data_IF_565743622748
#
_entry.id   IF_565743622748
#
_cell.length_a   1.000
_cell.length_b   1.000
_cell.length_c   1.000
_cell.angle_alpha   90.00
_cell.angle_beta   90.00
_cell.angle_gamma   90.00
#
_symmetry.space_group_name_H-M   'P 1'
#
loop_
_entity.id
_entity.type
_entity.pdbx_description
1 polymer ?
#
# COMPACT_ATOMS: atom_id res chain seq x y z
N UNK A 1 -77.77 -15.00 -19.00
CA UNK A 1 -76.43 -14.59 -20.04
C UNK A 1 -75.66 -14.41 -18.64
N UNK A 2 -74.51 -15.18 -18.40
CA UNK A 2 -73.27 -14.79 -17.65
C UNK A 2 -72.89 -15.98 -17.79
N UNK A 3 -71.41 -16.04 -18.75
CA UNK A 3 -70.40 -16.90 -18.91
C UNK A 3 -69.26 -17.08 -18.33
N UNK A 4 -69.12 -18.16 -17.68
CA UNK A 4 -68.16 -18.51 -17.07
C UNK A 4 -66.46 -18.76 -17.27
N UNK A 5 -65.56 -18.52 -17.96
CA UNK A 5 -64.23 -18.98 -18.27
C UNK A 5 -63.51 -19.81 -17.56
N UNK A 6 -63.07 -20.59 -17.83
CA UNK A 6 -62.12 -21.75 -17.35
C UNK A 6 -60.94 -21.88 -17.77
N UNK A 7 -59.94 -21.07 -17.33
CA UNK A 7 -58.33 -21.45 -17.41
C UNK A 7 -57.92 -22.69 -16.86
N UNK A 8 -57.48 -23.20 -18.13
CA UNK A 8 -56.10 -24.26 -17.74
C UNK A 8 -54.57 -23.88 -17.80
N UNK A 9 -54.34 -23.54 -17.01
CA UNK A 9 -52.61 -23.63 -16.75
C UNK A 9 -52.12 -25.01 -16.67
N UNK A 10 -50.95 -24.80 -17.12
CA UNK A 10 -49.80 -25.80 -17.78
C UNK A 10 -48.83 -25.82 -16.67
N UNK A 11 -48.67 -26.46 -15.76
CA UNK A 11 -47.56 -26.25 -15.19
C UNK A 11 -45.94 -27.03 -15.74
N UNK A 12 -44.97 -26.37 -16.03
CA UNK A 12 -44.34 -26.66 -16.74
C UNK A 12 -43.18 -27.23 -15.37
N UNK A 13 -42.91 -28.43 -15.41
CA UNK A 13 -41.62 -28.80 -14.11
C UNK A 13 -40.21 -28.53 -14.48
N UNK A 14 -39.82 -27.22 -14.02
CA UNK A 14 -38.16 -27.00 -14.15
C UNK A 14 -37.62 -27.97 -12.98
N UNK A 15 -36.94 -28.87 -13.89
CA UNK A 15 -35.53 -29.45 -13.73
C UNK A 15 -34.75 -28.86 -12.80
N UNK A 16 -34.69 -28.33 -11.41
CA UNK A 16 -33.58 -27.84 -11.13
C UNK A 16 -32.00 -29.07 -10.68
N UNK A 17 -31.32 -28.96 -12.09
CA UNK A 17 -30.04 -29.69 -11.98
C UNK A 17 -29.08 -28.69 -11.16
N UNK A 18 -29.01 -29.65 -9.73
CA UNK A 18 -28.04 -29.12 -8.46
C UNK A 18 -26.77 -29.08 -8.56
N UNK A 19 -26.05 -28.19 -9.26
CA UNK A 19 -24.28 -28.14 -9.73
C UNK A 19 -23.39 -28.71 -9.00
N UNK A 20 -23.72 -29.61 -8.32
CA UNK A 20 -22.37 -29.70 -7.00
C UNK A 20 -20.90 -29.14 -7.80
N UNK A 21 -20.51 -28.46 -7.41
CA UNK A 21 -19.10 -27.86 -7.79
C UNK A 21 -18.47 -28.65 -7.71
N UNK A 22 -18.01 -28.76 -9.10
CA UNK A 22 -16.45 -30.11 -9.48
C UNK A 22 -15.55 -29.70 -9.20
N UNK A 23 -14.96 -30.42 -8.22
CA UNK A 23 -13.52 -30.26 -7.66
C UNK A 23 -12.53 -29.96 -8.56
N UNK A 24 -12.08 -28.90 -8.27
CA UNK A 24 -11.31 -28.22 -9.43
C UNK A 24 -10.06 -29.39 -9.68
N UNK A 25 -9.93 -29.81 -10.76
CA UNK A 25 -9.03 -31.18 -11.18
C UNK A 25 -7.60 -30.64 -11.25
N UNK A 26 -7.12 -31.36 -10.30
CA UNK A 26 -5.63 -30.66 -9.95
C UNK A 26 -4.60 -31.49 -11.29
N UNK A 27 -3.75 -31.12 -11.81
CA UNK A 27 -2.90 -31.89 -12.47
C UNK A 27 -1.39 -31.70 -12.61
N UNK A 28 -0.70 -32.55 -11.80
CA UNK A 28 0.55 -32.55 -11.08
C UNK A 28 1.59 -32.91 -13.00
N UNK A 29 2.25 -32.10 -12.46
CA UNK A 29 3.33 -31.93 -13.82
C UNK A 29 4.73 -31.90 -13.20
N UNK A 30 5.86 -32.15 -13.73
CA UNK A 30 7.05 -32.81 -13.30
C UNK A 30 8.00 -31.97 -13.97
N UNK A 31 8.13 -31.37 -15.04
CA UNK A 31 8.79 -30.63 -15.97
C UNK A 31 8.18 -29.53 -16.76
N UNK A 32 9.18 -28.40 -17.45
CA UNK A 32 8.63 -27.41 -17.42
C UNK A 32 7.72 -27.78 -19.37
N UNK A 33 8.02 -28.22 -19.73
CA UNK A 33 7.48 -29.70 -21.05
C UNK A 33 6.36 -29.64 -20.32
N UNK A 34 6.15 -30.95 -19.83
CA UNK A 34 4.61 -30.69 -19.41
C UNK A 34 4.10 -29.99 -18.28
N UNK A 35 4.12 -29.10 -17.96
CA UNK A 35 3.68 -28.12 -17.92
C UNK A 35 3.42 -27.14 -18.87
N UNK A 36 3.62 -26.78 -19.92
CA UNK A 36 3.30 -26.11 -20.69
C UNK A 36 2.19 -26.91 -21.55
N UNK A 37 2.34 -28.67 -21.91
CA UNK A 37 1.40 -29.24 -22.49
C UNK A 37 0.27 -28.97 -21.62
N UNK A 38 0.18 -29.19 -20.20
CA UNK A 38 -1.47 -29.06 -19.11
C UNK A 38 -1.66 -27.55 -19.74
N UNK A 39 -1.13 -26.86 -19.90
CA UNK A 39 -1.31 -25.34 -20.17
C UNK A 39 -2.16 -25.05 -21.55
N UNK A 40 -1.94 -25.85 -22.59
CA UNK A 40 -2.24 -25.74 -23.49
C UNK A 40 -3.73 -26.10 -23.87
N UNK A 41 -4.22 -26.95 -22.77
CA UNK A 41 -5.22 -28.09 -23.00
C UNK A 41 -6.15 -27.69 -21.52
N UNK A 42 -5.63 -26.51 -21.05
CA UNK A 42 -5.87 -26.16 -19.61
C UNK A 42 -8.09 -25.57 -19.57
N UNK A 43 -8.64 -26.06 -18.67
CA UNK A 43 -9.69 -25.81 -18.58
C UNK A 43 -10.09 -24.59 -17.52
N UNK A 44 -10.81 -24.17 -17.42
CA UNK A 44 -11.77 -23.13 -16.25
C UNK A 44 -11.55 -23.78 -14.84
N UNK A 45 -11.17 -23.48 -13.92
CA UNK A 45 -11.17 -24.09 -12.46
C UNK A 45 -10.18 -24.99 -12.28
N UNK A 46 -9.46 -25.55 -13.24
CA UNK A 46 -8.12 -26.06 -12.83
C UNK A 46 -6.92 -25.66 -12.50
N UNK A 47 -6.18 -26.98 -11.67
CA UNK A 47 -5.05 -26.07 -11.02
C UNK A 47 -4.23 -27.53 -11.54
N UNK A 48 -2.72 -26.16 -12.03
CA UNK A 48 -1.71 -27.42 -12.66
C UNK A 48 -0.60 -26.89 -12.08
N UNK A 49 0.04 -27.99 -11.29
CA UNK A 49 0.85 -28.27 -9.99
C UNK A 49 2.42 -28.89 -10.52
N UNK A 50 3.26 -27.40 -10.64
CA UNK A 50 4.62 -27.78 -10.90
C UNK A 50 5.38 -28.47 -10.20
N UNK A 51 6.17 -29.71 -10.23
CA UNK A 51 6.83 -30.33 -9.08
C UNK A 51 8.02 -29.26 -8.47
N UNK A 52 8.16 -29.59 -7.47
CA UNK A 52 9.10 -29.13 -6.69
C UNK A 52 10.75 -29.18 -7.20
N UNK A 53 11.53 -28.15 -7.36
CA UNK A 53 12.73 -28.10 -8.06
C UNK A 53 13.44 -27.11 -8.81
N UNK A 54 14.68 -27.10 -9.61
CA UNK A 54 15.13 -25.91 -10.14
C UNK A 54 14.75 -25.98 -11.50
N UNK A 55 13.80 -25.28 -11.83
CA UNK A 55 13.38 -25.21 -13.45
C UNK A 55 14.05 -23.94 -13.96
N UNK A 56 15.04 -24.12 -15.40
CA UNK A 56 14.70 -23.30 -16.45
C UNK A 56 13.71 -22.99 -17.67
N UNK A 57 13.31 -21.99 -17.93
CA UNK A 57 12.48 -22.12 -18.46
C UNK A 57 13.34 -21.08 -20.10
N UNK A 58 13.78 -21.75 -20.78
CA UNK A 58 14.52 -21.15 -21.92
C UNK A 58 13.80 -20.56 -22.99
N UNK A 59 12.46 -20.78 -23.01
CA UNK A 59 11.43 -20.22 -23.77
C UNK A 59 10.13 -19.76 -22.75
N UNK A 60 9.65 -18.90 -22.69
CA UNK A 60 8.62 -18.11 -21.98
C UNK A 60 7.49 -19.42 -21.79
N UNK A 61 6.86 -19.79 -20.74
CA UNK A 61 5.72 -20.55 -20.56
C UNK A 61 4.47 -19.85 -20.61
N UNK A 62 3.61 -20.48 -21.89
CA UNK A 62 2.59 -19.77 -22.07
C UNK A 62 1.70 -20.07 -21.42
N UNK A 63 0.54 -18.75 -20.91
CA UNK A 63 -0.53 -19.09 -20.22
C UNK A 63 -1.40 -18.49 -21.49
N UNK A 64 -2.44 -19.23 -21.83
CA UNK A 64 -3.48 -18.42 -22.50
C UNK A 64 -5.05 -19.20 -22.65
N UNK A 65 -4.96 -19.73 -20.82
CA UNK A 65 -6.58 -19.94 -20.38
C UNK A 65 -6.80 -19.29 -19.15
N UNK A 66 -7.92 -18.82 -19.43
CA UNK A 66 -8.93 -18.28 -18.18
C UNK A 66 -9.12 -18.73 -16.95
N UNK A 67 -9.40 -18.73 -15.90
CA UNK A 67 -9.52 -19.04 -15.05
C UNK A 67 -8.98 -20.47 -14.32
N UNK A 68 -7.78 -20.34 -14.34
CA UNK A 68 -6.97 -21.40 -14.10
C UNK A 68 -6.20 -20.82 -12.91
N UNK A 69 -5.33 -21.81 -12.23
CA UNK A 69 -4.33 -21.92 -11.11
C UNK A 69 -3.14 -22.34 -11.46
N UNK A 70 -2.18 -21.64 -11.71
CA UNK A 70 -0.70 -22.26 -11.85
C UNK A 70 -0.07 -22.35 -10.70
N UNK A 71 0.21 -23.46 -9.81
CA UNK A 71 0.95 -23.33 -8.69
C UNK A 71 2.03 -24.16 -8.75
N UNK A 72 3.07 -23.88 -7.86
CA UNK A 72 4.31 -24.86 -7.34
C UNK A 72 3.76 -26.07 -6.07
N UNK A 73 4.38 -27.29 -6.17
CA UNK A 73 3.90 -27.91 -5.81
C UNK A 73 3.89 -27.67 -3.84
N UNK A 74 4.92 -27.43 -3.45
CA UNK A 74 5.21 -26.66 -2.51
C UNK A 74 5.38 -25.43 -2.23
N UNK A 75 4.89 -24.39 -1.91
CA UNK A 75 5.44 -23.27 -1.69
C UNK A 75 7.29 -22.61 -1.11
N UNK A 76 7.67 -22.24 -2.56
CA UNK A 76 8.91 -21.72 -2.54
C UNK A 76 9.99 -23.19 -2.81
N UNK A 77 9.32 -24.31 -2.63
CA UNK A 77 9.79 -25.63 -3.54
C UNK A 77 10.51 -25.19 -5.01
N UNK A 78 9.58 -24.65 -5.64
CA UNK A 78 9.79 -24.53 -6.93
C UNK A 78 10.64 -23.61 -7.50
N UNK A 79 11.43 -23.47 -8.36
CA UNK A 79 12.46 -22.25 -8.56
C UNK A 79 12.79 -21.80 -9.94
N UNK A 80 12.19 -20.76 -10.13
CA UNK A 80 12.75 -20.27 -11.82
C UNK A 80 14.04 -19.54 -11.46
N UNK A 81 15.35 -20.22 -12.13
CA UNK A 81 16.54 -18.97 -12.14
C UNK A 81 16.84 -17.95 -13.30
N UNK A 82 16.36 -18.59 -14.50
CA UNK A 82 16.12 -17.65 -15.50
C UNK A 82 14.40 -17.99 -16.64
N UNK A 83 14.04 -17.01 -17.16
CA UNK A 83 12.72 -17.12 -18.08
C UNK A 83 11.28 -17.02 -17.01
N UNK A 84 10.42 -17.84 -17.48
CA UNK A 84 9.60 -17.54 -16.89
C UNK A 84 7.96 -17.65 -17.26
N UNK A 85 6.56 -17.20 -16.39
CA UNK A 85 5.84 -17.25 -17.49
C UNK A 85 5.41 -15.83 -18.53
N UNK A 86 4.64 -16.19 -19.26
CA UNK A 86 4.21 -15.58 -20.06
C UNK A 86 2.47 -15.25 -20.82
N UNK A 87 1.78 -14.61 -19.55
CA UNK A 87 0.38 -14.59 -19.85
C UNK A 87 -0.12 -13.92 -20.97
N UNK A 88 -0.99 -14.45 -21.54
CA UNK A 88 -1.70 -13.77 -22.98
C UNK A 88 -2.89 -13.16 -22.76
N UNK A 89 -3.71 -12.51 -23.30
CA UNK A 89 -4.85 -12.22 -23.30
C UNK A 89 -6.01 -12.93 -22.14
N UNK A 90 -5.62 -13.29 -21.16
CA UNK A 90 -6.52 -14.00 -20.15
C UNK A 90 -7.10 -13.07 -18.85
N UNK A 91 -7.92 -14.14 -17.99
CA UNK A 91 -8.46 -13.60 -16.85
C UNK A 91 -8.81 -14.63 -16.15
N UNK A 92 -8.41 -14.30 -14.45
CA UNK A 92 -8.86 -14.58 -14.05
C UNK A 92 -7.96 -15.78 -13.29
N UNK A 93 -6.34 -15.94 -13.72
CA UNK A 93 -5.44 -16.14 -13.82
C UNK A 93 -4.81 -16.16 -12.49
N UNK A 94 -4.27 -17.51 -11.52
CA UNK A 94 -3.62 -17.23 -10.23
C UNK A 94 -2.51 -18.11 -10.29
N UNK A 95 -0.92 -17.24 -10.05
CA UNK A 95 0.21 -17.47 -9.94
C UNK A 95 0.35 -17.64 -8.86
N UNK A 96 1.02 -18.97 -8.23
CA UNK A 96 0.44 -19.45 -6.94
C UNK A 96 2.15 -19.97 -6.24
N UNK A 97 3.33 -19.85 -5.35
CA UNK A 97 4.16 -20.35 -4.82
C UNK A 97 5.57 -20.43 -4.98
N UNK A 98 5.50 -19.79 -6.34
CA UNK A 98 6.81 -20.07 -6.96
C UNK A 98 8.04 -19.17 -6.34
N UNK A 99 9.14 -19.33 -6.63
CA UNK A 99 10.37 -18.41 -6.48
C UNK A 99 10.77 -18.15 -7.74
N UNK A 100 11.06 -16.89 -8.00
CA UNK A 100 11.41 -16.38 -9.01
C UNK A 100 12.88 -16.05 -8.39
N UNK A 101 13.64 -16.44 -8.86
CA UNK A 101 15.43 -16.24 -8.92
C UNK A 101 16.23 -15.68 -9.99
N UNK A 102 17.29 -15.41 -9.60
CA UNK A 102 18.98 -14.99 -10.93
C UNK A 102 18.23 -13.73 -11.90
N UNK A 103 17.69 -14.28 -12.70
CA UNK A 103 16.94 -13.25 -13.73
C UNK A 103 15.80 -13.57 -13.81
N UNK A 104 15.22 -14.41 -13.46
CA UNK A 104 13.92 -14.76 -13.36
C UNK A 104 12.58 -13.22 -12.79
N UNK A 105 11.78 -13.45 -13.59
CA UNK A 105 10.46 -12.29 -13.24
C UNK A 105 9.24 -12.56 -13.63
N UNK A 106 8.29 -11.57 -12.90
CA UNK A 106 6.78 -11.90 -13.72
C UNK A 106 6.23 -10.80 -14.41
N UNK A 107 5.83 -10.61 -15.60
CA UNK A 107 4.90 -9.33 -15.85
C UNK A 107 3.48 -9.93 -16.34
N UNK A 108 2.36 -8.99 -15.90
CA UNK A 108 1.23 -8.76 -15.89
C UNK A 108 0.95 -7.74 -16.97
N UNK A 109 0.24 -8.11 -18.30
CA UNK A 109 0.36 -7.57 -19.23
C UNK A 109 -0.99 -7.38 -19.11
N UNK A 110 -1.73 -5.89 -19.67
CA UNK A 110 -2.41 -5.03 -19.66
C UNK A 110 -4.05 -5.87 -20.08
N UNK A 111 -3.99 -7.00 -20.60
CA UNK A 111 -4.96 -7.95 -21.21
C UNK A 111 -5.34 -8.89 -20.08
N UNK A 112 -4.38 -9.62 -19.13
CA UNK A 112 -4.05 -10.41 -18.01
C UNK A 112 -4.65 -9.52 -17.39
N UNK A 113 -6.09 -9.58 -16.96
CA UNK A 113 -7.04 -8.51 -16.06
C UNK A 113 -7.21 -9.67 -14.81
N UNK A 114 -7.70 -8.76 -13.43
CA UNK A 114 -8.13 -9.98 -12.64
C UNK A 114 -7.15 -11.21 -12.44
N UNK A 115 -5.96 -10.95 -12.59
CA UNK A 115 -4.84 -12.07 -12.15
C UNK A 115 -4.32 -11.62 -10.32
N UNK A 116 -4.15 -12.94 -9.95
CA UNK A 116 -3.34 -13.35 -8.74
C UNK A 116 -2.85 -13.81 -8.65
N UNK A 117 -1.82 -12.98 -8.13
CA UNK A 117 -0.30 -12.97 -7.35
C UNK A 117 -0.16 -13.40 -6.33
N UNK A 118 0.30 -14.86 -6.29
CA UNK A 118 0.28 -14.85 -4.34
C UNK A 118 1.10 -15.75 -3.98
N UNK A 119 1.83 -15.58 -2.64
CA UNK A 119 3.03 -16.88 -2.12
C UNK A 119 3.97 -16.91 -3.04
N UNK A 120 4.25 -16.16 -3.90
CA UNK A 120 5.92 -16.14 -4.45
C UNK A 120 6.58 -15.55 -4.16
N UNK A 121 7.67 -16.02 -4.33
CA UNK A 121 8.84 -15.33 -3.28
C UNK A 121 10.32 -14.51 -4.53
N UNK A 122 10.35 -13.55 -4.56
CA UNK A 122 10.93 -12.88 -5.53
C UNK A 122 12.22 -12.53 -5.10
N UNK A 123 13.05 -13.10 -5.27
CA UNK A 123 14.85 -12.98 -4.84
C UNK A 123 16.01 -13.12 -5.74
N UNK A 124 15.67 -12.60 -6.67
CA UNK A 124 16.47 -12.38 -8.10
C UNK A 124 17.47 -11.05 -7.58
N UNK A 125 18.75 -10.78 -7.64
CA UNK A 125 19.36 -9.63 -7.51
C UNK A 125 19.88 -9.05 -9.48
N UNK A 126 18.55 -8.94 -9.86
CA UNK A 126 18.85 -8.22 -11.10
C UNK A 126 18.38 -6.70 -11.54
N UNK A 127 19.14 -5.87 -12.26
CA UNK A 127 18.13 -4.97 -12.91
C UNK A 127 16.41 -4.66 -12.84
N UNK A 128 15.95 -3.81 -13.20
CA UNK A 128 14.32 -3.35 -13.14
C UNK A 128 13.49 -4.24 -12.46
N UNK A 129 12.27 -4.23 -12.55
CA UNK A 129 10.99 -4.79 -11.36
C UNK A 129 11.46 -6.39 -12.00
N UNK A 130 11.14 -6.79 -10.17
CA UNK A 130 10.75 -7.95 -10.07
C UNK A 130 9.50 -8.40 -10.58
N UNK A 131 8.36 -7.53 -10.50
CA UNK A 131 6.80 -8.11 -10.21
C UNK A 131 6.42 -6.76 -11.76
N UNK A 132 6.20 -6.72 -12.88
CA UNK A 132 5.75 -5.73 -13.44
C UNK A 132 3.95 -5.54 -13.81
N UNK A 133 2.98 -4.69 -13.42
CA UNK A 133 1.75 -5.00 -14.20
C UNK A 133 1.33 -4.06 -14.71
N UNK A 134 0.60 -4.42 -15.74
CA UNK A 134 -0.04 -3.41 -16.49
C UNK A 134 -1.64 -3.65 -16.55
N UNK A 135 -2.24 -4.89 -16.18
CA UNK A 135 -3.64 -5.32 -16.14
C UNK A 135 -4.76 -4.36 -14.88
N UNK A 136 -5.68 -3.97 -15.45
CA UNK A 136 -6.52 -3.72 -13.83
C UNK A 136 -6.98 -5.04 -13.19
N UNK A 137 -7.54 -5.14 -11.78
CA UNK A 137 -8.11 -6.14 -10.94
C UNK A 137 -7.04 -6.85 -10.24
N UNK A 138 -5.88 -6.48 -10.61
CA UNK A 138 -4.70 -7.73 -10.18
C UNK A 138 -4.45 -7.38 -8.54
N UNK A 139 -4.52 -8.51 -8.31
CA UNK A 139 -4.46 -9.09 -6.67
C UNK A 139 -2.93 -9.82 -6.57
N UNK A 140 -2.28 -8.84 -6.02
CA UNK A 140 -0.67 -9.43 -5.16
C UNK A 140 -0.61 -9.62 -3.79
N UNK A 141 -1.09 -10.51 -3.38
CA UNK A 141 -0.69 -10.56 -2.05
C UNK A 141 0.30 -11.68 -1.31
N UNK A 142 0.30 -12.23 -0.20
CA UNK A 142 1.50 -13.15 0.71
C UNK A 142 2.74 -13.13 -0.26
N UNK A 143 3.35 -12.00 -1.10
CA UNK A 143 4.24 -12.42 -1.68
C UNK A 143 5.92 -12.03 -0.99
N UNK A 144 6.86 -12.35 -1.24
CA UNK A 144 8.25 -12.12 -0.35
C UNK A 144 8.83 -11.81 -1.81
N UNK A 145 9.21 -10.10 -1.23
CA UNK A 145 10.28 -9.45 -2.52
C UNK A 145 11.68 -9.21 -1.36
N UNK A 146 12.65 -9.86 -1.83
CA UNK A 146 13.86 -9.77 -0.73
C UNK A 146 15.37 -9.79 -1.49
N UNK A 147 16.18 -9.33 -0.77
CA UNK A 147 17.43 -9.07 -0.49
C UNK A 147 18.11 -8.65 -2.19
N UNK A 148 17.63 -7.41 -2.56
CA UNK A 148 17.79 -6.83 -3.81
C UNK A 148 19.20 -5.60 -3.35
N UNK A 149 20.38 -5.41 -4.07
CA UNK A 149 21.14 -4.43 -4.20
C UNK A 149 21.62 -4.21 -5.58
N UNK A 150 20.95 -4.57 -6.50
CA UNK A 150 21.22 -3.78 -7.98
C UNK A 150 19.77 -2.67 -8.12
N UNK A 151 20.23 -1.90 -9.48
CA UNK A 151 18.97 -0.83 -9.41
C UNK A 151 17.81 -1.21 -9.65
N UNK A 152 16.68 -1.13 -8.82
CA UNK A 152 14.84 -1.34 -9.70
C UNK A 152 14.63 -1.43 -8.78
N UNK A 153 12.95 -1.90 -8.99
CA UNK A 153 11.71 -1.71 -7.93
C UNK A 153 11.41 -3.24 -7.49
N UNK A 154 11.01 -3.54 -6.49
CA UNK A 154 10.35 -4.91 -6.37
C UNK A 154 9.24 -5.18 -7.53
N UNK A 155 8.45 -4.15 -7.06
CA UNK A 155 7.08 -4.11 -7.62
C UNK A 155 6.36 -2.94 -8.33
N UNK A 156 6.05 -2.89 -9.24
CA UNK A 156 5.68 -1.94 -10.49
C UNK A 156 4.30 -2.28 -11.02
N UNK A 157 3.79 -1.06 -10.67
CA UNK A 157 2.53 -1.17 -11.32
C UNK A 157 2.42 0.41 -12.44
N UNK A 158 2.27 0.12 -13.67
CA UNK A 158 2.25 1.09 -14.41
C UNK A 158 1.12 1.30 -15.46
N UNK A 159 0.21 0.55 -15.97
CA UNK A 159 -1.04 0.12 -16.63
C UNK A 159 -0.25 0.41 -18.20
N UNK A 160 -1.28 0.58 -19.19
CA UNK A 160 -0.91 0.71 -20.31
C UNK A 160 -0.82 1.75 -20.98
N UNK A 161 0.52 2.02 -22.40
CA UNK A 161 0.58 3.69 -22.63
C UNK A 161 0.78 4.41 -21.78
N UNK A 162 -0.42 5.57 -21.79
CA UNK A 162 -0.74 6.32 -21.30
C UNK A 162 -1.56 6.60 -20.34
N UNK A 163 -2.18 5.01 -19.76
CA UNK A 163 -3.02 4.82 -18.78
C UNK A 163 -2.54 3.99 -17.52
N UNK A 164 -3.32 4.29 -16.21
CA UNK A 164 -2.38 3.52 -15.15
C UNK A 164 -3.10 2.28 -14.98
N UNK A 165 -3.08 1.81 -14.53
CA UNK A 165 -3.51 0.25 -14.44
C UNK A 165 -4.46 0.49 -13.02
N UNK A 166 -5.99 -0.20 -13.21
CA UNK A 166 -6.91 0.39 -12.21
C UNK A 166 -7.14 -0.80 -10.97
N UNK A 167 -7.58 -0.54 -9.97
CA UNK A 167 -8.41 -1.35 -8.48
C UNK A 167 -7.02 -2.30 -8.62
N UNK A 168 -5.65 -2.37 -8.62
CA UNK A 168 -4.79 -2.75 -8.20
C UNK A 168 -4.88 -3.34 -6.23
N UNK A 169 -5.17 -4.35 -5.80
CA UNK A 169 -4.80 -4.55 -4.60
C UNK A 169 -3.69 -5.54 -3.97
N UNK A 170 -3.08 -4.28 -3.20
CA UNK A 170 -1.32 -5.29 -3.13
C UNK A 170 -1.53 -5.37 -1.60
N UNK A 171 -1.63 -6.49 -0.73
CA UNK A 171 -1.69 -6.73 0.20
C UNK A 171 -1.05 -8.09 1.11
N UNK A 172 -0.83 -7.88 2.63
CA UNK A 172 -0.60 -8.71 2.95
C UNK A 172 1.23 -9.59 2.79
N UNK A 173 2.02 -8.63 1.95
CA UNK A 173 3.35 -8.60 1.57
C UNK A 173 4.24 -8.31 1.87
N UNK A 174 5.57 -9.03 1.92
CA UNK A 174 6.59 -8.82 3.12
C UNK A 174 7.89 -8.25 1.95
N UNK A 175 8.27 -7.03 2.00
CA UNK A 175 9.39 -6.24 1.28
C UNK A 175 10.67 -5.79 2.07
N UNK A 176 11.22 -6.80 1.91
CA UNK A 176 12.67 -7.22 3.06
C UNK A 176 14.42 -6.60 1.87
N UNK A 177 14.74 -5.90 3.05
CA UNK A 177 16.20 -5.81 2.36
C UNK A 177 16.60 -5.28 0.79
N UNK A 178 15.79 -4.27 1.00
CA UNK A 178 16.58 -3.48 -0.77
C UNK A 178 17.47 -2.62 0.16
N UNK A 179 18.92 -2.80 -0.43
CA UNK A 179 19.61 -1.94 -0.19
C UNK A 179 20.57 -1.37 -1.41
N UNK A 180 20.16 -1.07 -2.33
CA UNK A 180 20.24 -0.55 -3.37
C UNK A 180 21.15 0.67 -3.07
N UNK A 181 22.66 1.22 -3.31
CA UNK A 181 23.06 2.04 -2.98
C UNK A 181 23.17 3.27 -3.57
N UNK A 182 22.77 3.24 -4.87
CA UNK A 182 22.21 4.58 -5.86
C UNK A 182 21.60 5.65 -5.45
N UNK A 183 21.57 6.60 -5.86
CA UNK A 183 20.36 7.37 -5.54
C UNK A 183 18.91 7.43 -6.09
N UNK A 184 18.95 7.10 -6.93
CA UNK A 184 17.48 6.86 -7.57
C UNK A 184 17.14 5.71 -8.26
N UNK A 185 15.62 4.95 -8.17
CA UNK A 185 15.22 3.60 -8.83
C UNK A 185 15.30 2.41 -7.60
N UNK A 186 15.54 2.38 -6.34
CA UNK A 186 15.44 1.56 -5.59
C UNK A 186 14.21 1.36 -4.69
N UNK A 187 13.15 1.95 -5.71
CA UNK A 187 11.59 1.87 -4.59
C UNK A 187 11.19 0.04 -4.24
N UNK A 188 10.79 0.31 -3.43
CA UNK A 188 9.85 -0.86 -3.08
C UNK A 188 9.11 -1.25 -3.95
N UNK A 189 7.97 -0.70 -3.63
CA UNK A 189 6.52 0.21 -4.59
C UNK A 189 6.76 1.03 -5.62
N UNK A 190 6.36 1.04 -6.92
CA UNK A 190 6.34 2.20 -7.31
C UNK A 190 4.94 1.84 -7.85
N UNK A 191 3.84 2.60 -8.03
CA UNK A 191 2.40 3.17 -8.30
C UNK A 191 2.76 3.94 -9.38
N UNK A 192 2.77 4.11 -10.50
CA UNK A 192 2.33 4.97 -11.69
C UNK A 192 3.68 5.28 -12.02
N UNK A 193 3.85 6.46 -12.55
CA UNK A 193 5.07 7.33 -13.18
C UNK A 193 4.58 8.84 -13.45
N UNK A 194 5.42 9.78 -13.22
CA UNK A 194 5.16 11.13 -13.27
C UNK A 194 3.89 11.52 -14.37
N UNK A 195 4.84 10.96 -15.77
CA UNK A 195 3.18 11.03 -17.01
C UNK A 195 1.45 10.48 -16.79
N UNK A 196 1.69 9.57 -15.51
CA UNK A 196 0.45 8.92 -14.88
C UNK A 196 -0.04 9.87 -14.27
N UNK A 197 0.29 10.93 -13.37
CA UNK A 197 0.45 11.24 -12.02
C UNK A 197 -1.44 11.60 -12.26
N UNK A 198 -2.18 11.97 -13.13
CA UNK A 198 -3.57 12.72 -13.07
C UNK A 198 -4.28 11.76 -13.14
N UNK A 199 -3.51 10.58 -13.19
CA UNK A 199 -4.75 9.14 -13.52
C UNK A 199 -4.91 8.61 -12.42
N UNK A 200 -6.35 8.41 -11.91
CA UNK A 200 -7.26 7.88 -10.85
C UNK A 200 -6.93 6.51 -10.64
N UNK A 201 -5.99 5.77 -10.29
CA UNK A 201 -5.70 4.36 -10.24
C UNK A 201 -6.86 3.92 -9.42
N UNK A 202 -7.25 4.58 -8.32
CA UNK A 202 -8.04 3.61 -7.51
C UNK A 202 -7.34 2.25 -6.84
N UNK A 203 -6.22 2.20 -6.67
CA UNK A 203 -5.47 1.15 -6.12
C UNK A 203 -5.43 1.05 -5.01
N UNK A 204 -5.28 -0.24 -3.88
CA UNK A 204 -5.20 -0.18 -2.42
C UNK A 204 -3.94 -0.80 -2.08
N UNK A 205 -2.92 -0.45 -1.28
CA UNK A 205 -1.58 -0.74 -0.91
C UNK A 205 -2.02 -0.68 1.11
N UNK A 206 -2.04 -2.02 1.38
CA UNK A 206 -2.23 -2.68 2.55
C UNK A 206 -2.12 -3.73 3.11
N UNK A 207 -2.14 -3.35 4.94
CA UNK A 207 -1.12 -4.65 5.01
C UNK A 207 0.05 -5.30 4.89
N UNK A 208 1.14 -4.54 4.49
CA UNK A 208 2.20 -4.31 3.58
C UNK A 208 3.24 -4.55 5.14
N UNK A 209 4.40 -4.87 5.17
CA UNK A 209 5.04 -4.80 5.79
C UNK A 209 6.66 -5.01 5.18
N UNK A 210 7.67 -3.57 5.34
CA UNK A 210 8.81 -3.49 4.62
C UNK A 210 9.53 -2.84 6.12
N UNK A 211 11.12 -3.77 5.82
CA UNK A 211 12.29 -4.27 6.69
C UNK A 211 13.47 -3.99 5.62
N UNK A 212 14.10 -3.34 6.39
CA UNK A 212 15.54 -2.68 5.51
C UNK A 212 15.41 -2.38 4.22
N UNK A 213 14.18 -1.44 3.76
CA UNK A 213 13.89 -0.52 2.71
C UNK A 213 14.67 0.44 2.65
N UNK A 214 15.91 0.39 2.49
CA UNK A 214 17.14 1.25 2.20
C UNK A 214 17.27 1.36 0.36
N UNK A 215 16.93 0.84 -0.60
CA UNK A 215 17.12 0.91 -1.81
C UNK A 215 16.93 2.63 -2.38
N UNK A 216 16.07 3.38 -1.41
CA UNK A 216 15.51 4.41 -1.91
C UNK A 216 14.88 5.34 -0.52
N UNK A 217 14.76 6.67 -0.52
CA UNK A 217 14.46 7.36 -0.25
C UNK A 217 12.82 7.09 -0.18
N UNK A 218 12.20 6.25 -0.96
CA UNK A 218 10.81 6.03 -1.01
C UNK A 218 10.53 4.45 -1.14
N UNK A 219 10.10 4.09 0.24
CA UNK A 219 9.66 2.29 0.46
C UNK A 219 8.70 2.29 -0.60
N UNK A 220 7.72 3.45 -0.52
CA UNK A 220 6.35 3.25 -1.15
C UNK A 220 6.46 4.54 -1.79
N UNK A 221 6.33 4.70 -3.44
CA UNK A 221 6.21 5.68 -4.05
C UNK A 221 5.22 5.84 -4.84
N UNK A 222 4.10 6.51 -4.78
CA UNK A 222 2.83 6.74 -5.47
C UNK A 222 3.15 8.01 -6.38
N UNK A 223 2.88 7.51 -7.57
CA UNK A 223 3.03 8.07 -8.70
C UNK A 223 1.60 8.43 -9.47
N UNK A 224 0.83 8.35 -8.66
CA UNK A 224 -1.10 8.01 -9.72
C UNK A 224 -2.01 8.88 -8.66
N UNK A 225 -2.89 9.15 -8.99
CA UNK A 225 -4.22 9.77 -8.21
C UNK A 225 -5.10 9.05 -7.81
N UNK A 226 -5.89 8.98 -6.49
CA UNK A 226 -7.26 8.59 -5.98
C UNK A 226 -7.03 6.97 -5.65
N UNK A 227 -5.50 7.07 -4.61
CA UNK A 227 -4.94 5.82 -3.74
C UNK A 227 -5.37 5.69 -2.51
N UNK A 228 -5.35 4.43 -2.12
CA UNK A 228 -5.46 4.50 -0.09
C UNK A 228 -4.12 3.51 -0.25
N UNK A 229 -3.56 4.50 0.77
CA UNK A 229 -2.09 3.32 1.62
C UNK A 229 -2.84 3.38 2.85
N UNK A 230 -2.88 2.23 3.47
CA UNK A 230 -3.53 1.92 4.78
C UNK A 230 -2.62 0.55 5.17
N UNK A 231 -2.85 0.89 6.56
CA UNK A 231 -2.57 -0.61 7.58
C UNK A 231 -1.49 -1.15 7.43
N UNK A 232 0.11 -0.43 6.83
CA UNK A 232 0.97 -1.27 6.18
C UNK A 232 1.94 -0.11 7.80
N UNK A 233 3.26 -1.30 7.71
CA UNK A 233 4.32 -0.95 8.88
C UNK A 233 5.50 -1.18 7.81
N UNK A 234 6.23 -0.05 8.52
CA UNK A 234 7.84 0.38 7.54
C UNK A 234 8.18 0.41 8.97
N UNK A 235 9.31 -0.26 9.32
CA UNK A 235 10.58 -0.51 10.34
C UNK A 235 11.81 -1.09 9.70
N UNK A 236 12.61 -0.11 10.76
CA UNK A 236 14.03 -0.60 10.29
C UNK A 236 14.65 -0.31 8.95
N UNK A 237 14.13 0.70 8.01
CA UNK A 237 14.09 1.47 6.77
C UNK A 237 14.52 2.81 6.85
N UNK A 238 15.10 3.14 5.71
CA UNK A 238 15.39 4.71 5.60
C UNK A 238 14.41 4.98 4.45
N UNK A 239 13.75 4.35 4.02
CA UNK A 239 12.34 4.75 2.67
C UNK A 239 11.00 5.12 3.59
N UNK A 240 10.56 5.80 3.30
CA UNK A 240 9.51 6.89 3.52
C UNK A 240 8.01 5.82 2.51
N UNK A 241 6.93 6.68 3.22
CA UNK A 241 5.64 6.62 2.35
C UNK A 241 5.82 7.82 1.54
N UNK A 242 6.16 7.75 0.19
CA UNK A 242 5.61 9.07 -0.33
C UNK A 242 4.92 9.43 -1.83
N UNK A 243 4.29 10.56 -1.44
CA UNK A 243 2.75 10.68 -2.44
C UNK A 243 4.15 11.59 -3.66
N UNK A 244 4.78 10.65 -4.12
CA UNK A 244 5.78 11.87 -5.07
C UNK A 244 5.04 12.35 -6.40
N UNK A 245 4.06 12.21 -6.93
CA UNK A 245 3.46 12.80 -7.50
C UNK A 245 1.26 11.99 -7.46
N UNK A 246 0.74 12.82 -7.95
CA UNK A 246 -0.93 13.06 -8.14
C UNK A 246 -1.20 13.39 -6.96
N UNK A 247 -2.78 13.25 -6.43
CA UNK A 247 -3.35 13.87 -5.86
C UNK A 247 -4.61 13.10 -5.40
N UNK A 248 -5.44 13.37 -4.40
CA UNK A 248 -6.34 12.48 -3.43
C UNK A 248 -6.11 11.12 -3.36
N UNK A 249 -5.18 11.01 -3.13
CA UNK A 249 -4.32 9.88 -2.13
C UNK A 249 -4.95 9.69 -0.91
N UNK A 250 -5.45 9.05 -0.34
CA UNK A 250 -5.51 9.25 1.65
C UNK A 250 -3.95 7.79 2.01
N UNK A 251 -3.79 8.36 2.96
CA UNK A 251 -2.55 7.65 3.58
C UNK A 251 -3.47 7.47 4.65
N UNK A 252 -3.44 6.24 5.71
CA UNK A 252 -4.42 6.07 6.73
C UNK A 252 -3.78 4.78 7.54
N UNK A 253 -3.82 5.16 9.00
CA UNK A 253 -3.45 4.04 9.93
C UNK A 253 -2.00 2.79 9.58
N UNK A 254 -1.16 4.05 9.48
CA UNK A 254 0.49 2.94 9.32
C UNK A 254 0.65 3.27 10.12
N UNK A 255 1.79 2.46 10.28
CA UNK A 255 3.01 2.07 11.49
C UNK A 255 3.89 2.26 10.98
N UNK A 256 4.63 3.54 11.27
CA UNK A 256 6.45 3.46 10.86
C UNK A 256 7.47 4.16 11.74
N UNK A 257 8.27 3.59 11.97
CA UNK A 257 9.00 3.21 13.16
C UNK A 257 10.48 4.03 12.07
N UNK A 258 11.14 4.69 12.35
CA UNK A 258 12.21 5.60 11.92
C UNK A 258 12.25 5.98 10.63
N UNK A 259 10.77 6.44 9.86
CA UNK A 259 10.32 6.47 8.82
C UNK A 259 9.37 7.71 8.44
N UNK A 260 8.65 7.81 7.72
CA UNK A 260 7.68 8.75 7.75
C UNK A 260 6.93 9.01 6.52
N UNK A 261 6.34 10.03 6.74
CA UNK A 261 5.62 10.61 5.05
C UNK A 261 5.98 11.78 4.75
N UNK A 262 5.56 11.63 3.40
CA UNK A 262 6.20 12.56 2.42
C UNK A 262 5.24 13.23 1.51
N UNK A 263 5.02 14.04 1.21
CA UNK A 263 3.74 14.37 -0.14
C UNK A 263 3.80 15.81 -1.02
N UNK A 264 3.73 15.37 -1.92
CA UNK A 264 3.49 16.23 -3.07
C UNK A 264 2.04 16.46 -3.69
N UNK A 265 1.54 17.83 -4.65
CA UNK A 265 -0.06 17.48 -4.90
C UNK A 265 -0.41 17.59 -4.17
N UNK A 266 -2.14 17.60 -4.66
CA UNK A 266 -3.52 18.38 -3.90
C UNK A 266 -4.12 16.77 -3.16
N UNK A 267 -5.13 17.34 -2.50
CA UNK A 267 -6.36 17.36 -1.97
C UNK A 267 -6.02 15.75 -1.08
N UNK A 268 -4.63 15.22 -0.43
CA UNK A 268 -4.38 14.29 0.57
C UNK A 268 -4.84 14.40 1.21
N UNK A 269 -5.05 12.98 1.64
CA UNK A 269 -6.01 12.59 3.62
C UNK A 269 -4.92 12.24 4.00
N UNK A 270 -4.11 12.44 5.08
CA UNK A 270 -3.11 11.97 5.86
C UNK A 270 -3.30 11.31 6.82
N UNK A 271 -4.05 10.40 7.55
CA UNK A 271 -4.86 10.60 8.53
C UNK A 271 -4.49 9.59 9.60
N UNK A 272 -4.47 9.24 11.05
CA UNK A 272 -4.65 8.24 11.60
C UNK A 272 -3.24 7.14 11.89
N UNK A 273 -2.23 8.32 11.46
CA UNK A 273 -1.28 7.45 11.01
C UNK A 273 -0.19 7.60 12.79
N UNK A 274 0.34 6.34 12.94
CA UNK A 274 1.50 6.37 13.96
C UNK A 274 2.92 6.44 13.08
N UNK A 275 3.53 7.69 13.61
CA UNK A 275 5.67 7.39 13.57
C UNK A 275 6.05 8.04 14.75
N UNK A 276 6.73 7.26 14.68
CA UNK A 276 7.72 7.07 15.43
C UNK A 276 8.94 7.14 15.14
N UNK A 277 9.93 8.22 15.20
CA UNK A 277 11.32 8.45 14.96
C UNK A 277 12.26 9.08 15.78
N UNK A 278 13.37 8.45 15.58
CA UNK A 278 14.79 8.72 16.16
C UNK A 278 15.18 10.06 15.18
N UNK A 279 14.62 10.96 14.02
CA UNK A 279 15.20 11.69 13.06
C UNK A 279 13.88 12.63 13.30
N UNK A 280 14.57 14.22 12.20
CA UNK A 280 13.77 15.17 12.58
C UNK A 280 12.39 15.55 11.50
N UNK A 281 11.67 14.20 10.87
CA UNK A 281 10.90 14.11 10.18
C UNK A 281 9.74 13.11 9.57
N UNK A 282 8.43 13.25 11.07
CA UNK A 282 8.11 12.27 10.87
C UNK A 282 6.77 12.52 9.91
N UNK A 283 6.50 14.03 9.71
CA UNK A 283 5.43 14.19 8.68
C UNK A 283 6.05 15.15 7.36
N UNK A 284 6.76 15.14 6.14
CA UNK A 284 7.25 16.05 5.07
C UNK A 284 5.67 16.95 3.98
N UNK A 285 6.05 18.08 4.22
CA UNK A 285 4.93 18.43 3.19
C UNK A 285 6.31 19.09 2.10
N UNK A 286 6.00 18.63 0.83
CA UNK A 286 7.09 18.88 0.55
C UNK A 286 6.90 19.85 -0.63
N UNK A 287 7.54 20.99 -0.71
CA UNK A 287 7.59 21.83 -1.36
C UNK A 287 7.89 21.76 -2.82
N UNK A 288 7.30 22.17 -3.68
CA UNK A 288 7.48 22.02 -4.69
C UNK A 288 8.28 22.57 -5.42
N UNK A 289 8.91 22.25 -6.87
CA UNK A 289 9.19 23.31 -8.01
C UNK A 289 8.48 23.65 -8.73
N UNK A 290 7.43 23.48 -8.81
CA UNK A 290 5.91 23.88 -9.38
C UNK A 290 4.85 24.09 -8.31
N UNK A 291 3.65 25.02 -8.72
CA UNK A 291 2.42 25.61 -8.34
C UNK A 291 1.68 23.92 -8.11
N UNK A 292 1.31 24.20 -9.96
CA UNK A 292 0.73 22.94 -10.22
C UNK A 292 1.04 21.90 -11.70
N UNK A 293 2.14 20.98 -11.36
CA UNK A 293 2.64 20.08 -12.44
C UNK A 293 1.53 20.07 -13.68
N UNK A 294 2.10 20.01 -14.54
CA UNK A 294 1.72 19.42 -16.38
C UNK A 294 1.59 17.89 -16.17
N UNK A 295 0.88 17.77 -17.14
CA UNK A 295 0.57 15.99 -17.20
C UNK A 295 1.91 14.94 -17.21
N UNK A 296 2.89 16.13 -18.39
CA UNK A 296 4.30 15.84 -18.25
C UNK A 296 5.58 16.05 -17.71
N UNK A 297 5.35 16.33 -16.95
CA UNK A 297 6.18 17.31 -15.57
C UNK A 297 6.68 16.48 -15.22
N UNK A 298 8.04 16.45 -14.62
CA UNK A 298 9.16 15.62 -13.98
C UNK A 298 9.50 15.83 -12.69
N UNK A 299 9.13 17.61 -12.16
CA UNK A 299 8.96 18.08 -11.56
C UNK A 299 8.38 17.93 -9.98
N UNK A 300 8.65 18.40 -9.11
CA UNK A 300 7.36 18.38 -7.79
C UNK A 300 6.48 19.20 -7.79
N UNK A 301 5.34 19.30 -7.49
CA UNK A 301 4.03 20.08 -6.83
C UNK A 301 4.41 20.14 -5.62
N UNK A 302 3.71 21.39 -5.43
CA UNK A 302 3.83 21.75 -3.98
C UNK A 302 2.63 20.97 -3.58
N UNK A 303 1.88 21.20 -1.90
CA UNK A 303 0.81 20.24 -1.94
C UNK A 303 -0.24 21.24 -1.78
N UNK A 304 -1.50 21.15 -2.46
CA UNK A 304 -2.87 22.31 -1.98
C UNK A 304 -3.76 21.54 -1.34
N UNK A 305 -4.59 21.84 -0.73
CA UNK A 305 -5.46 21.89 0.37
C UNK A 305 -5.62 20.06 0.87
N UNK A 306 -3.85 19.55 1.31
CA UNK A 306 -3.96 18.16 2.52
C UNK A 306 -4.34 18.35 3.47
N UNK A 307 -4.95 17.62 4.03
CA UNK A 307 -5.60 17.54 5.34
C UNK A 307 -4.20 16.18 6.31
N UNK A 308 -3.42 17.09 6.86
CA UNK A 308 -2.96 15.87 8.39
C UNK A 308 -3.56 15.89 8.95
N UNK A 309 -4.16 15.34 9.80
CA UNK A 309 -5.05 14.43 10.59
C UNK A 309 -4.97 13.99 11.94
N UNK A 310 -5.10 13.83 13.11
CA UNK A 310 -5.35 12.69 13.87
C UNK A 310 -4.34 12.21 13.68
N UNK A 311 -2.84 12.30 13.57
CA UNK A 311 -1.25 11.41 13.85
C UNK A 311 -1.12 11.64 15.04
N UNK A 312 -0.78 10.37 15.51
CA UNK A 312 0.17 10.45 16.39
C UNK A 312 1.11 10.56 15.97
N UNK A 313 2.19 11.48 16.14
CA UNK A 313 3.58 11.61 15.73
C UNK A 313 5.15 11.86 17.03
N UNK A 314 5.59 10.92 17.42
CA UNK A 314 6.90 10.62 18.04
C UNK A 314 8.16 10.97 17.46
N UNK A 315 9.21 12.17 17.94
CA UNK A 315 10.16 12.64 17.20
C UNK A 315 10.94 13.01 18.23
N UNK A 316 12.22 13.87 17.62
CA UNK A 316 13.14 14.06 18.48
C UNK A 316 13.70 15.70 18.19
N UNK A 317 12.74 16.00 16.89
CA UNK A 317 13.34 17.70 16.49
C UNK A 317 12.07 18.00 15.48
N UNK A 318 12.23 18.81 14.59
CA UNK A 318 10.69 19.27 13.83
C UNK A 318 10.78 18.25 13.64
N UNK A 319 9.40 17.60 14.19
CA UNK A 319 8.72 16.01 13.67
C UNK A 319 7.64 16.32 12.50
N UNK A 320 7.38 17.63 12.32
CA UNK A 320 6.50 17.89 11.23
C UNK A 320 7.10 19.04 10.53
N UNK A 321 7.48 18.73 9.11
CA UNK A 321 8.46 19.79 8.34
C UNK A 321 7.60 20.02 6.89
N UNK A 322 7.85 21.44 6.70
CA UNK A 322 7.91 21.61 4.95
C UNK A 322 9.58 21.14 4.84
N UNK A 323 9.63 20.85 3.10
CA UNK A 323 11.07 21.04 2.74
C UNK A 323 11.45 22.14 2.05
N UNK A 324 12.88 22.53 0.98
CA UNK A 324 12.69 24.31 0.85
C UNK A 324 12.33 24.17 -0.43
N UNK A 325 11.68 23.82 -1.23
CA UNK A 325 11.67 23.78 -2.45
C UNK A 325 10.45 25.56 -2.76
N UNK A 326 10.53 25.50 -4.13
CA UNK A 326 10.37 27.30 -4.36
C UNK A 326 8.82 27.85 -4.14
N UNK A 327 8.02 26.61 -4.37
CA UNK A 327 6.66 26.52 -4.05
C UNK A 327 5.97 26.40 -2.56
N UNK A 328 5.67 26.70 -1.63
CA UNK A 328 5.55 25.99 -0.58
C UNK A 328 3.88 26.12 0.00
N UNK A 329 3.70 24.99 0.68
CA UNK A 329 2.45 24.07 0.78
C UNK A 329 1.53 25.19 0.77
N UNK A 330 0.04 25.33 0.11
CA UNK A 330 -0.95 26.15 0.33
C UNK A 330 -2.52 25.68 0.97
N UNK A 331 -3.57 26.23 1.54
CA UNK A 331 -4.59 26.17 1.91
C UNK A 331 -4.55 24.26 2.92
N UNK A 332 -3.47 24.08 3.14
CA UNK A 332 -3.13 22.54 3.95
C UNK A 332 -4.04 22.89 4.88
N UNK A 333 -4.17 21.64 5.59
CA UNK A 333 -4.46 21.43 7.29
C UNK A 333 -3.80 20.76 7.89
N UNK A 334 -3.41 21.24 9.32
CA UNK A 334 -2.72 20.23 10.36
C UNK A 334 -3.52 20.58 11.57
N UNK A 335 -4.19 19.36 11.74
CA UNK A 335 -5.33 19.19 12.86
C UNK A 335 -5.12 17.96 13.44
N UNK A 336 -5.79 18.27 14.88
CA UNK A 336 -6.09 17.16 15.76
C UNK A 336 -4.87 16.05 16.15
N UNK A 337 -3.74 16.29 15.95
CA UNK A 337 -2.38 15.66 15.57
C UNK A 337 -2.09 15.18 17.19
N UNK A 338 -1.76 14.19 17.72
CA UNK A 338 -0.36 14.46 18.95
C UNK A 338 0.95 14.09 18.16
N UNK A 339 1.54 15.38 18.60
CA UNK A 339 3.22 15.65 18.00
C UNK A 339 3.58 15.60 19.55
N UNK A 340 4.95 14.80 19.97
CA UNK A 340 5.66 14.36 21.08
C UNK A 340 7.20 14.99 20.25
N UNK A 341 7.50 15.88 20.98
CA UNK A 341 9.66 16.68 20.00
C UNK A 341 10.15 15.93 21.70
N UNK A 342 11.50 15.88 21.49
CA UNK A 342 12.00 16.05 23.03
C UNK A 342 12.57 17.42 23.45
N UNK A 343 12.68 18.11 22.09
CA UNK A 343 13.38 19.56 22.98
C UNK A 343 12.85 20.68 21.11
N UNK A 344 12.99 22.19 21.91
CA UNK A 344 12.82 22.71 19.98
C UNK A 344 11.23 22.91 19.43
N UNK A 345 11.17 23.06 18.40
CA UNK A 345 10.26 23.53 18.06
C UNK A 345 9.38 22.39 16.96
N UNK A 346 8.60 21.83 17.22
CA UNK A 346 7.99 20.51 16.88
C UNK A 346 7.11 20.56 15.32
N UNK A 347 7.28 22.26 14.92
CA UNK A 347 6.47 22.02 13.33
C UNK A 347 7.33 22.86 12.73
N UNK A 348 8.40 22.76 11.58
CA UNK A 348 9.01 23.66 11.12
C UNK A 348 8.55 24.00 9.98
N UNK A 349 7.86 25.09 9.68
CA UNK A 349 7.70 25.62 8.17
C UNK A 349 8.11 26.48 7.45
N UNK A 350 8.81 26.52 5.88
CA UNK A 350 9.54 27.59 5.71
C UNK A 350 8.25 28.71 5.69
N UNK A 351 9.04 29.85 5.42
CA UNK A 351 7.67 31.10 5.34
C UNK A 351 7.28 31.04 3.33
N UNK A 352 5.97 31.38 3.78
CA UNK A 352 5.28 32.07 2.37
C UNK A 352 4.27 30.40 2.13
N UNK A 353 4.40 29.54 3.77
CA UNK A 353 3.36 28.17 3.48
C UNK A 353 1.95 28.62 4.03
N UNK A 354 0.67 28.34 3.92
CA UNK A 354 -0.80 28.49 4.34
C UNK A 354 -0.72 27.49 4.97
N UNK A 355 -1.24 26.84 6.10
CA UNK A 355 -1.21 25.87 6.72
C UNK A 355 -2.56 26.01 7.83
N UNK A 356 -3.66 26.00 7.78
CA UNK A 356 -4.63 26.00 9.05
C UNK A 356 -3.75 25.02 9.96
N UNK A 357 -3.85 25.32 11.29
CA UNK A 357 -3.88 25.17 13.04
C UNK A 357 -4.59 24.71 13.39
N UNK A 358 -5.24 23.69 14.22
CA UNK A 358 -6.19 23.22 15.05
C UNK A 358 -6.35 21.89 16.24
N UNK A 359 -6.17 22.49 17.17
CA UNK A 359 -6.22 21.17 17.80
C UNK A 359 -5.34 20.52 18.24
N UNK A 360 -4.52 20.48 17.86
CA UNK A 360 -3.42 19.84 18.17
C UNK A 360 -2.94 19.57 19.35
N UNK A 361 -2.01 18.70 20.03
CA UNK A 361 -1.35 18.75 21.42
C UNK A 361 0.17 18.30 21.08
N UNK A 362 0.54 19.16 22.02
CA UNK A 362 1.89 19.06 21.83
C UNK A 362 2.88 18.68 23.39
N UNK A 363 3.92 17.98 23.15
CA UNK A 363 4.52 17.86 24.21
C UNK A 363 6.26 17.51 24.20
N UNK A 364 6.82 17.48 24.87
CA UNK A 364 8.55 17.71 25.10
C UNK A 364 8.75 18.64 23.79
N UNK A 365 8.41 19.86 23.76
CA UNK A 365 8.56 20.93 23.10
C UNK A 365 7.50 21.96 22.63
N UNK A 366 8.24 22.86 22.13
CA UNK A 366 7.18 24.25 21.41
C UNK A 366 6.94 24.05 20.07
N UNK A 367 5.61 24.74 19.85
CA UNK A 367 4.86 25.03 18.89
C UNK A 367 5.78 24.99 17.23
N UNK A 368 7.13 25.31 17.71
CA UNK A 368 7.76 26.36 16.45
C UNK A 368 7.30 27.10 15.57
N UNK A 369 6.59 26.81 14.24
CA UNK A 369 6.08 27.95 13.21
C UNK A 369 4.76 27.94 13.63
N UNK A 370 3.85 27.17 14.36
CA UNK A 370 2.55 26.64 14.64
C UNK A 370 2.19 28.02 15.43
N UNK A 371 1.19 28.48 15.12
CA UNK A 371 1.01 29.50 16.06
C UNK A 371 0.19 29.01 17.35
N UNK A 372 0.22 29.49 18.48
CA UNK A 372 -0.21 29.30 19.80
C UNK A 372 -1.86 28.64 19.80
N UNK A 373 -2.80 29.37 18.91
CA UNK A 373 -3.85 29.07 18.69
C UNK A 373 -4.36 27.67 18.08
N UNK A 374 -3.13 26.99 17.69
CA UNK A 374 -3.12 26.06 16.53
C UNK A 374 -2.88 24.60 17.33
N UNK A 375 -2.77 24.73 18.71
CA UNK A 375 -2.43 23.56 19.70
C UNK A 375 -2.28 23.56 20.98
N UNK A 376 -2.49 22.91 21.93
CA UNK A 376 -1.84 23.02 23.48
C UNK A 376 -1.05 22.02 23.81
N UNK A 377 -0.22 23.29 24.36
CA UNK A 377 0.78 22.15 25.18
C UNK A 377 0.93 21.75 26.56
N UNK A 378 0.48 20.57 26.33
CA UNK A 378 0.12 20.09 27.65
C UNK A 378 0.51 18.14 27.31
N UNK A 379 1.08 17.07 28.39
CA UNK A 379 1.42 15.84 28.41
C UNK A 379 -0.26 15.22 27.31
N UNK A 380 0.28 14.81 26.63
CA UNK A 380 -1.02 13.45 26.28
C UNK A 380 -1.01 12.07 26.98
N UNK A 381 -0.19 12.29 27.97
CA UNK A 381 -0.43 10.85 28.92
C UNK A 381 -0.10 9.63 28.04
N UNK A 382 0.47 9.71 27.31
CA UNK A 382 1.08 8.21 25.79
C UNK A 382 1.62 7.25 26.96
N UNK A 383 1.05 5.70 26.70
CA UNK A 383 0.95 4.99 27.55
C UNK A 383 1.75 3.62 26.66
N UNK A 384 2.79 3.13 26.81
CA UNK A 384 3.16 2.49 25.75
C UNK A 384 2.61 0.66 26.09
N UNK A 385 1.46 0.50 25.07
CA UNK A 385 1.31 -0.81 25.49
C UNK A 385 2.10 -2.10 25.10
N UNK A 386 1.35 -3.06 25.27
CA UNK A 386 2.66 -4.82 25.03
C UNK A 386 2.67 -4.92 23.76
N UNK A 387 2.40 -4.37 23.14
CA UNK A 387 2.55 -4.54 21.28
C UNK A 387 3.55 -2.95 21.00
N UNK A 388 4.15 -2.41 21.91
CA UNK A 388 4.73 -1.04 21.41
C UNK A 388 4.40 -0.15 21.13
N UNK A 389 3.10 0.19 21.15
CA UNK A 389 2.59 1.90 20.74
C UNK A 389 2.34 2.62 21.62
N UNK A 390 2.52 3.57 21.70
CA UNK A 390 1.75 4.33 22.62
C UNK A 390 0.49 4.74 22.17
N UNK A 391 -0.29 4.66 23.10
CA UNK A 391 -1.80 4.68 23.49
C UNK A 391 -2.10 5.62 24.63
N UNK A 392 -3.37 6.46 24.25
CA UNK A 392 -3.57 7.51 25.32
C UNK A 392 -3.74 6.60 26.57
N UNK A 393 -3.83 7.07 27.68
CA UNK A 393 -4.02 6.59 29.18
C UNK A 393 -5.05 7.32 29.58
N UNK A 394 -6.54 6.61 30.30
CA UNK A 394 -7.76 7.24 31.15
C UNK A 394 -7.98 8.75 30.85
N UNK A 395 -6.74 9.07 31.71
CA UNK A 395 -6.58 10.69 31.99
C UNK A 395 -5.86 11.66 30.74
N UNK A 396 -6.16 11.36 30.27
CA UNK A 396 -5.50 11.60 29.11
C UNK A 396 -6.05 13.10 28.31
N UNK A 397 -5.49 14.20 28.27
CA UNK A 397 -5.64 15.33 27.71
C UNK A 397 -6.57 15.68 26.44
N UNK A 398 -5.81 14.68 25.74
CA UNK A 398 -6.88 14.36 24.60
C UNK A 398 -7.78 13.82 23.87
N UNK A 399 -8.35 13.04 24.86
CA UNK A 399 -10.00 12.07 24.81
C UNK A 399 -10.76 13.16 24.97
N UNK A 400 -11.86 12.85 23.57
CA UNK A 400 -12.82 13.70 23.57
C UNK A 400 -12.42 15.08 23.04
N UNK A 401 -11.11 15.05 22.55
CA UNK A 401 -10.92 17.27 22.46
C UNK A 401 -10.48 17.78 20.77
N UNK A 402 -11.22 16.91 19.94
CA UNK A 402 -10.63 16.98 18.82
C UNK A 402 -11.28 18.41 18.43
N UNK A 403 -11.03 19.37 17.19
CA UNK A 403 -12.06 20.50 17.12
C UNK A 403 -12.11 20.00 15.29
N UNK A 404 -12.62 21.54 15.17
CA UNK A 404 -13.52 21.14 13.59
C UNK A 404 -14.01 20.11 13.20
N UNK A 405 -14.50 20.09 11.67
CA UNK A 405 -15.45 18.71 11.11
C UNK A 405 -14.60 17.88 10.74
N UNK A 406 -14.42 16.68 10.58
CA UNK A 406 -13.41 15.96 10.00
C UNK A 406 -14.45 14.37 9.65
N UNK A 407 -15.77 14.87 9.25
CA UNK A 407 -16.87 13.61 9.33
C UNK A 407 -16.39 12.07 7.94
N UNK A 408 -14.80 12.43 7.69
CA UNK A 408 -14.70 11.35 7.28
C UNK A 408 -13.55 10.74 7.63
N UNK A 409 -13.53 10.65 9.28
CA UNK A 409 -12.11 10.07 9.92
C UNK A 409 -13.54 9.07 10.94
N UNK A 410 -13.83 8.25 10.44
CA UNK A 410 -14.68 7.63 10.89
C UNK A 410 -14.18 6.23 12.05
N UNK A 411 -13.05 5.95 11.66
CA UNK A 411 -12.29 4.94 12.54
C UNK A 411 -11.17 5.72 12.71
N UNK A 412 -10.57 4.86 14.12
CA UNK A 412 -9.09 5.58 14.45
C UNK A 412 -7.92 4.07 13.91
N UNK A 413 -6.69 4.21 14.25
CA UNK A 413 -5.95 3.35 13.84
C UNK A 413 -6.05 2.29 14.09
N UNK A 414 -6.70 1.39 15.41
CA UNK A 414 -7.14 0.16 16.00
C UNK A 414 -8.66 -0.28 14.72
N UNK A 415 -8.40 0.65 13.87
CA UNK A 415 -9.70 0.11 13.07
C UNK A 415 -11.43 0.77 14.28
N UNK A 416 -10.83 0.74 15.13
CA UNK A 416 -12.33 1.48 16.17
C UNK A 416 -12.99 2.39 15.17
N UNK A 417 -14.34 2.43 15.71
CA UNK A 417 -15.11 3.63 15.31
C UNK A 417 -14.90 4.95 16.27
N UNK A 418 -14.49 6.04 15.67
CA UNK A 418 -14.68 7.24 16.23
C UNK A 418 -16.50 8.06 16.38
N UNK A 419 -16.67 7.72 18.16
CA UNK A 419 -18.00 7.96 18.35
C UNK A 419 -17.69 9.33 19.02
N UNK A 420 -19.28 9.95 18.24
CA UNK A 420 -19.31 11.39 19.58
C UNK A 420 -17.97 12.79 18.40
N UNK A 421 -17.26 12.74 19.77
CA UNK A 421 -16.32 13.68 19.37
C UNK A 421 -15.03 12.92 19.47
N UNK A 422 -13.95 12.55 18.42
CA UNK A 422 -12.63 12.39 18.29
C UNK A 422 -11.94 12.50 19.41
N UNK A 423 -11.30 11.48 19.42
CA UNK A 423 -9.88 11.80 20.23
C UNK A 423 -9.00 12.34 19.69
N UNK A 424 -7.98 13.28 19.80
CA UNK A 424 -7.00 14.04 19.28
C UNK A 424 -5.52 12.96 19.52
N UNK A 425 -5.05 12.77 18.26
CA UNK A 425 -4.14 11.75 17.65
C UNK A 425 -4.82 10.35 17.19
N UNK A 426 -3.87 9.05 16.76
CA UNK A 426 -4.29 8.27 16.11
C UNK A 426 -4.78 7.14 16.49
N UNK A 427 -4.75 7.39 18.03
CA UNK A 427 -5.87 6.29 18.95
C UNK A 427 -6.52 7.20 19.29
N UNK A 428 -8.06 6.02 19.41
CA UNK A 428 -9.29 6.53 19.90
C UNK A 428 -9.46 5.50 21.27
N UNK A 429 -9.02 6.48 22.13
CA UNK A 429 -9.30 6.08 23.61
C UNK A 429 -10.03 4.71 23.67
N UNK A 430 -9.49 2.96 24.29
CA UNK A 430 -10.24 2.06 24.46
C UNK A 430 -9.84 1.22 24.71
N UNK A 431 -10.21 0.69 25.70
CA UNK A 431 -9.46 -0.48 26.80
C UNK A 431 -8.82 -2.27 25.64
N UNK A 432 -9.42 -1.76 24.60
CA UNK A 432 -9.70 -3.40 23.49
C UNK A 432 -8.40 -2.40 21.97
N UNK A 433 -7.19 -2.27 22.21
CA UNK A 433 -6.27 -1.95 21.94
C UNK A 433 -5.57 -3.34 20.72
N UNK A 434 -6.19 -3.43 19.58
CA UNK A 434 -6.11 -5.03 18.65
C UNK A 434 -5.04 -4.69 17.52
N UNK A 435 -4.07 -3.48 17.41
CA UNK A 435 -3.16 -3.75 16.23
C UNK A 435 -1.64 -3.88 17.18
N UNK A 436 -1.05 -4.23 16.17
CA UNK A 436 0.45 -4.83 16.34
C UNK A 436 1.21 -4.21 15.61
N UNK A 437 1.90 -3.61 15.38
CA UNK A 437 3.34 -3.47 13.87
C UNK A 437 3.38 -5.21 13.60
N UNK A 438 3.04 -4.98 11.93
CA UNK A 438 3.15 -6.49 11.34
C UNK A 438 4.69 -6.89 11.61
N UNK A 439 4.20 -8.36 11.63
CA UNK A 439 5.21 -9.38 11.39
C UNK A 439 5.77 -10.08 10.18
N UNK A 440 6.76 -10.97 10.03
CA UNK A 440 6.62 -12.05 9.13
C UNK A 440 5.65 -13.16 8.96
N UNK A 441 4.74 -13.21 10.40
CA UNK A 441 4.16 -14.12 10.42
C UNK A 441 2.56 -13.42 9.92
N UNK A 442 2.78 -12.18 9.88
CA UNK A 442 1.54 -11.70 9.53
C UNK A 442 1.34 -11.68 8.03
N UNK A 443 2.32 -11.75 7.32
CA UNK A 443 2.56 -11.69 5.74
C UNK A 443 3.70 -12.44 5.17
N UNK A 444 3.53 -12.03 3.93
CA UNK A 444 4.34 -12.75 3.12
C UNK A 444 4.18 -14.67 2.78
N UNK A 445 5.18 -15.54 2.08
CA UNK A 445 4.40 -16.46 1.21
C UNK A 445 3.78 -17.50 2.56
N UNK A 446 4.56 -17.38 3.81
CA UNK A 446 4.23 -18.33 5.09
C UNK A 446 2.97 -18.17 5.70
N UNK A 447 2.34 -16.85 5.72
CA UNK A 447 1.17 -15.92 6.33
C UNK A 447 -0.42 -16.89 6.27
N UNK A 448 -0.87 -16.30 7.24
CA UNK A 448 -2.46 -17.58 6.91
C UNK A 448 -3.01 -17.26 5.33
#
# INVERSE_FOLDING_TARGET
>A
MIRSLAVVGTAALLSSFVHVPAHAAVVSVSSVSSLQAALDTARAGQRIVLAQGLHAADRPIKITKSGITVAAQTIGGTVFTRGGFELGAVRDVTIEGFVFNGTSTLSVPAEARATRITRNTYSGNKDGASLSVSADDVQIDHNTFQNRTNAGVYLQITGPGSEIAKRSWIHHNYFYNHQFTGSNGGESIRLGYSHKQSKSANAIVEHNLFEKADGDAEAISIKSSDNIVRYNTIRNSKGYIVLRHGHRTTVEGNLLFNSGIRFHGNDHKVINNYVETTKDRAIVFGSGKEADSGPTSKLHDRPDRVTVAFNTLIGTGAVVDSDGGDFKPKDCVLANNVIRGSSGGVVSMHAGSTVKYEGNVIWGGTGGNMPSSGYKSVDPKLVKDANGLFRLSSGSPAINASVGTYSYVTRDFDPQARSGKPDVGADEYNSSAVRKPLTKADVGVSAP
#
